data_IF_781582469406
#
_entry.id   IF_781582469406
#
_cell.length_a   1.000
_cell.length_b   1.000
_cell.length_c   1.000
_cell.angle_alpha   90.00
_cell.angle_beta   90.00
_cell.angle_gamma   90.00
#
_symmetry.space_group_name_H-M   'P 1'
#
loop_
_entity.id
_entity.type
_entity.pdbx_description
1 polymer ?
#
# COMPACT_ATOMS: atom_id res chain seq x y z
N UNK A 1 1.87 3.22 -9.78
CA UNK A 1 1.18 2.22 -8.66
C UNK A 1 1.22 2.94 -7.20
N UNK A 2 -0.38 2.68 -6.37
CA UNK A 2 -0.36 2.72 -5.14
C UNK A 2 -0.08 1.73 -4.02
N UNK A 3 0.14 1.44 -3.07
CA UNK A 3 0.63 0.73 -2.03
C UNK A 3 -0.25 1.13 -0.50
N UNK A 4 -0.93 0.52 0.03
CA UNK A 4 -1.77 0.60 1.40
C UNK A 4 -1.24 -0.59 2.28
N UNK A 5 -1.19 -0.01 3.54
CA UNK A 5 -1.16 -1.13 4.80
C UNK A 5 -2.15 -0.71 5.55
N UNK A 6 -2.74 0.13 5.75
CA UNK A 6 -4.02 0.68 6.68
C UNK A 6 -5.17 0.10 6.42
N UNK A 7 -6.07 -0.25 6.95
CA UNK A 7 -7.31 -1.27 7.36
C UNK A 7 -8.53 -0.32 6.29
N UNK A 8 -8.23 1.06 6.18
CA UNK A 8 -9.01 1.72 4.98
C UNK A 8 -8.42 1.82 4.06
N UNK A 9 -8.42 1.75 2.97
CA UNK A 9 -7.61 1.96 1.82
C UNK A 9 -7.55 3.60 1.41
N UNK A 10 -6.58 4.30 1.96
CA UNK A 10 -6.65 6.13 2.18
C UNK A 10 -5.14 6.24 0.64
N UNK A 11 -5.26 4.96 0.06
CA UNK A 11 -4.06 5.49 -1.28
C UNK A 11 -4.89 5.23 -2.75
N UNK A 12 -6.12 4.88 -2.21
CA UNK A 12 -7.18 5.10 -3.85
C UNK A 12 -6.32 3.82 -5.06
N UNK A 13 -5.84 2.54 -3.71
CA UNK A 13 -5.04 1.78 -4.59
C UNK A 13 -6.03 0.97 -5.86
N UNK A 14 -7.35 0.98 -5.93
CA UNK A 14 -8.10 0.31 -7.00
C UNK A 14 -8.35 1.08 -7.91
N UNK A 15 -7.85 2.42 -7.97
CA UNK A 15 -8.19 3.69 -9.08
C UNK A 15 -6.96 3.87 -9.95
N UNK A 16 -5.16 3.08 -9.37
CA UNK A 16 -3.85 2.91 -9.84
C UNK A 16 -3.91 1.66 -11.23
N UNK A 17 -3.16 1.96 -12.60
CA UNK A 17 -2.61 0.87 -12.77
C UNK A 17 -2.35 -0.30 -12.18
N UNK A 18 -1.26 -0.49 -11.30
CA UNK A 18 -1.17 -1.51 -9.97
C UNK A 18 -1.42 -0.93 -8.62
N UNK A 19 -2.40 -1.76 -8.12
CA UNK A 19 -2.79 -1.37 -6.53
C UNK A 19 -2.25 -2.63 -5.87
N UNK A 20 -1.37 -2.50 -4.66
CA UNK A 20 -1.15 -3.43 -4.10
C UNK A 20 -1.11 -3.09 -2.25
N UNK A 21 -1.84 -4.23 -1.65
CA UNK A 21 -2.92 -3.34 -0.24
C UNK A 21 -1.67 -4.95 0.45
N UNK A 22 -0.92 -4.48 1.76
CA UNK A 22 -0.15 -4.91 2.18
C UNK A 22 -1.26 -5.93 3.35
N UNK A 23 -1.21 -7.25 3.37
CA UNK A 23 -2.10 -8.35 4.08
C UNK A 23 -1.20 -9.57 5.00
N UNK A 24 -1.62 -9.70 6.03
CA UNK A 24 -0.92 -10.88 6.65
C UNK A 24 -2.16 -12.58 6.15
N UNK A 25 -1.27 -13.46 5.87
CA UNK A 25 -2.10 -14.79 6.18
C UNK A 25 -2.24 -15.77 7.14
N UNK A 26 -2.31 -16.41 7.18
CA UNK A 26 -2.96 -17.00 8.38
C UNK A 26 -1.82 -17.10 9.50
N UNK A 27 -0.66 -17.52 8.79
CA UNK A 27 0.44 -17.54 9.54
C UNK A 27 1.12 -16.35 10.40
N UNK A 28 0.60 -15.19 9.76
CA UNK A 28 0.85 -14.15 10.16
C UNK A 28 2.09 -13.50 9.33
N UNK A 29 2.61 -13.99 8.14
CA UNK A 29 3.45 -13.58 7.21
C UNK A 29 2.59 -12.32 6.69
N UNK A 30 3.56 -10.93 6.07
CA UNK A 30 3.66 -10.09 5.29
C UNK A 30 3.64 -10.57 4.24
N UNK A 31 2.50 -10.21 3.39
CA UNK A 31 2.52 -9.87 2.00
C UNK A 31 1.60 -9.48 1.37
N UNK A 32 1.12 -9.58 -0.15
CA UNK A 32 0.52 -8.24 -0.68
C UNK A 32 -0.46 -9.14 -1.55
N UNK A 33 -1.82 -8.45 -1.13
CA UNK A 33 -2.55 -8.18 -2.81
C UNK A 33 -2.37 -7.47 -4.12
N UNK A 34 -2.40 -8.01 -4.61
CA UNK A 34 -2.11 -7.71 -6.09
C UNK A 34 -3.12 -6.89 -6.83
N UNK A 35 -3.43 -5.61 -7.38
CA UNK A 35 -4.77 -5.64 -8.18
C UNK A 35 -4.08 -4.77 -9.23
N UNK A 36 -4.46 -5.08 -10.57
CA UNK A 36 -4.29 -4.13 -11.77
C UNK A 36 -5.53 -3.74 -12.76
N UNK A 37 -5.00 -2.87 -13.60
CA UNK A 37 -5.96 -1.93 -14.89
C UNK A 37 -7.46 -1.24 -13.48
N UNK A 38 -6.68 -0.26 -13.05
CA UNK A 38 -7.45 0.73 -12.21
C UNK A 38 -6.98 2.05 -13.05
N UNK A 39 -7.50 2.99 -13.03
CA UNK A 39 -7.72 4.56 -13.73
C UNK A 39 -8.95 5.22 -13.75
N UNK A 40 -8.27 6.63 -13.90
CA UNK A 40 -9.49 7.53 -13.67
C UNK A 40 -9.50 8.33 -14.63
N UNK A 41 -10.14 9.22 -15.51
CA UNK A 41 -10.06 9.70 -16.54
C UNK A 41 -11.65 9.97 -17.12
N UNK A 42 -11.00 10.03 -18.68
CA UNK A 42 -12.51 9.29 -19.78
C UNK A 42 -12.94 8.39 -19.52
N UNK A 43 -12.24 7.28 -19.30
CA UNK A 43 -13.43 6.14 -19.25
C UNK A 43 -12.52 5.47 -17.89
N UNK A 44 -13.48 5.85 -16.52
CA UNK A 44 -12.98 5.37 -15.35
C UNK A 44 -12.91 3.72 -15.23
N UNK A 45 -11.63 2.83 -14.71
CA UNK A 45 -12.12 1.36 -14.36
C UNK A 45 -11.75 1.40 -12.93
N UNK A 46 -12.43 0.35 -12.24
CA UNK A 46 -11.48 -0.10 -10.94
C UNK A 46 -10.46 -0.89 -11.01
N UNK A 47 -9.24 -1.40 -10.92
CA UNK A 47 -8.32 -2.37 -10.61
C UNK A 47 -9.40 -3.57 -9.97
N UNK A 48 -8.66 -5.00 -10.59
CA UNK A 48 -9.44 -6.10 -10.34
C UNK A 48 -8.13 -6.55 -9.85
N UNK A 49 -8.03 -7.70 -8.94
CA UNK A 49 -7.68 -8.62 -8.23
C UNK A 49 -6.76 -9.61 -8.91
N UNK A 50 -5.34 -9.73 -9.42
CA UNK A 50 -4.36 -10.47 -10.38
C UNK A 50 -3.88 -11.83 -9.19
N UNK A 51 -3.70 -10.94 -8.01
CA UNK A 51 -3.04 -12.45 -7.19
C UNK A 51 -3.70 -12.17 -5.77
N UNK A 52 -4.26 -13.06 -4.98
CA UNK A 52 -4.50 -12.60 -3.81
C UNK A 52 -3.71 -12.48 -2.46
N UNK A 53 -2.79 -13.22 -2.63
CA UNK A 53 -1.70 -12.81 -2.04
C UNK A 53 -0.41 -13.42 -2.12
N UNK A 54 1.09 -11.98 -2.50
CA UNK A 54 2.20 -12.69 -2.78
C UNK A 54 3.23 -12.37 -1.94
N UNK A 55 4.02 -14.00 -1.33
CA UNK A 55 4.95 -13.14 -0.39
C UNK A 55 6.05 -12.05 -0.32
N UNK A 56 6.40 -11.31 0.49
CA UNK A 56 6.96 -9.46 0.55
C UNK A 56 8.10 -9.94 -0.40
N UNK A 57 9.30 -10.89 -0.49
CA UNK A 57 10.17 -11.22 -1.32
C UNK A 57 10.03 -11.21 -2.63
N UNK A 58 8.88 -11.40 -3.11
CA UNK A 58 8.42 -11.27 -4.47
C UNK A 58 8.04 -10.44 -5.02
N UNK A 59 7.51 -9.53 -4.79
CA UNK A 59 7.04 -8.32 -4.46
C UNK A 59 7.49 -7.80 -6.16
N UNK A 60 9.03 -7.23 -5.90
CA UNK A 60 9.56 -6.74 -7.41
C UNK A 60 9.69 -7.34 -8.31
N UNK A 61 9.62 -8.96 -8.74
CA UNK A 61 9.70 -10.10 -9.43
C UNK A 61 8.20 -10.20 -10.56
N UNK A 62 7.06 -9.73 -9.29
CA UNK A 62 5.70 -10.15 -9.62
C UNK A 62 5.61 -8.59 -10.45
N UNK A 63 5.73 -7.44 -10.15
CA UNK A 63 5.48 -6.29 -10.77
C UNK A 63 6.51 -5.86 -12.17
N UNK A 64 7.70 -6.73 -12.04
CA UNK A 64 8.25 -6.80 -13.31
C UNK A 64 7.76 -7.89 -14.63
N UNK A 65 6.78 -8.62 -13.89
CA UNK A 65 5.78 -9.92 -14.94
C UNK A 65 4.93 -8.89 -15.73
N UNK A 66 4.75 -8.30 -14.61
CA UNK A 66 3.06 -7.49 -15.10
C UNK A 66 3.49 -6.20 -15.92
N UNK A 67 4.37 -5.39 -16.17
CA UNK A 67 5.29 -4.53 -16.68
C UNK A 67 5.66 -5.10 -18.12
N UNK A 68 5.94 -6.70 -17.63
CA UNK A 68 6.72 -7.07 -19.34
C UNK A 68 5.25 -7.15 -19.92
N UNK A 69 4.43 -7.98 -19.59
CA UNK A 69 3.21 -8.66 -20.30
C UNK A 69 2.43 -7.38 -20.67
N UNK A 70 2.19 -6.19 -19.91
CA UNK A 70 1.86 -5.09 -20.55
C UNK A 70 2.61 -4.73 -21.59
N UNK A 71 4.43 -4.23 -21.68
CA UNK A 71 4.84 -4.19 -22.98
C UNK A 71 5.22 -4.98 -24.06
N UNK A 72 4.36 -6.07 -23.60
CA UNK A 72 4.17 -6.84 -25.13
C UNK A 72 3.12 -6.93 -26.03
N UNK A 73 1.81 -6.33 -24.85
CA UNK A 73 0.71 -6.77 -25.24
C UNK A 73 -0.23 -5.39 -25.23
N UNK A 74 -0.06 -4.51 -24.70
CA UNK A 74 -0.34 -3.17 -24.54
C UNK A 74 -0.59 -1.76 -25.83
N UNK A 75 -1.52 -1.50 -25.68
CA UNK A 75 -1.48 -0.38 -26.83
C UNK A 75 -0.63 0.13 -26.78
N UNK A 76 0.65 0.43 -28.36
CA UNK A 76 0.99 1.68 -28.84
C UNK A 76 0.90 2.51 -30.12
N UNK A 77 -0.57 2.07 -31.07
CA UNK A 77 -0.97 2.72 -31.88
C UNK A 77 -1.85 3.90 -31.17
N UNK A 78 -2.10 4.49 -30.49
CA UNK A 78 -3.20 5.00 -29.50
C UNK A 78 -2.32 5.66 -28.18
N UNK A 79 -1.94 6.93 -28.09
CA UNK A 79 -1.30 6.96 -26.79
C UNK A 79 -2.23 7.34 -25.46
N UNK A 80 -3.48 7.63 -25.84
CA UNK A 80 -4.50 7.89 -24.97
C UNK A 80 -5.30 6.52 -24.24
N UNK A 81 -5.03 5.25 -25.05
CA UNK A 81 -5.03 4.00 -24.91
C UNK A 81 -4.17 3.31 -24.28
N UNK A 82 -2.80 3.74 -24.34
CA UNK A 82 -1.53 3.17 -23.80
C UNK A 82 -1.70 3.18 -21.92
N UNK A 83 -2.84 2.37 -22.07
CA UNK A 83 -2.51 2.02 -20.29
C UNK A 83 -2.85 0.59 -20.06
N UNK A 84 -2.47 0.05 -18.78
CA UNK A 84 -2.75 -1.50 -18.40
C UNK A 84 -4.03 -1.48 -18.47
N UNK A 85 -5.12 -0.42 -17.51
CA UNK A 85 -6.41 -0.54 -17.54
C UNK A 85 -7.24 -0.93 -19.03
N UNK A 86 -6.48 -0.47 -20.18
CA UNK A 86 -7.54 -1.09 -21.81
C UNK A 86 -7.34 -2.62 -21.88
N UNK A 87 -5.60 -2.59 -21.83
CA UNK A 87 -5.61 -4.37 -21.77
C UNK A 87 -6.16 -5.46 -20.80
N UNK A 88 -6.35 -4.75 -19.77
CA UNK A 88 -6.98 -5.91 -18.37
C UNK A 88 -8.66 -5.55 -19.54
N UNK A 89 -8.87 -5.00 -19.92
CA UNK A 89 -10.68 -4.34 -20.36
C UNK A 89 -10.52 -5.43 -21.58
N UNK A 90 -9.55 -5.31 -22.39
CA UNK A 90 -9.99 -5.87 -23.83
C UNK A 90 -9.60 -7.32 -23.74
N UNK A 91 -8.46 -7.89 -22.65
CA UNK A 91 -7.95 -9.55 -22.42
C UNK A 91 -9.06 -10.04 -21.25
N UNK A 92 -9.40 -9.39 -20.58
CA UNK A 92 -9.91 -9.51 -19.48
C UNK A 92 -8.97 -10.05 -18.55
N UNK A 93 -9.20 -10.35 -16.75
CA UNK A 93 -8.33 -10.24 -16.04
C UNK A 93 -8.08 -11.86 -15.65
N UNK A 94 -8.57 -12.75 -16.09
CA UNK A 94 -7.98 -14.20 -15.98
C UNK A 94 -6.86 -14.70 -17.29
N UNK A 95 -7.26 -14.19 -18.51
CA UNK A 95 -6.49 -14.19 -19.64
C UNK A 95 -5.08 -13.15 -19.37
N UNK A 96 -4.87 -12.30 -18.70
CA UNK A 96 -3.92 -11.26 -18.13
C UNK A 96 -3.12 -11.82 -17.02
N UNK A 97 -3.81 -12.46 -16.06
CA UNK A 97 -3.34 -13.51 -14.81
C UNK A 97 -2.64 -14.43 -14.79
N UNK A 98 -3.03 -15.49 -15.52
CA UNK A 98 -2.21 -16.83 -16.72
C UNK A 98 -0.83 -16.19 -17.33
N UNK A 99 -1.10 -15.11 -17.78
CA UNK A 99 0.04 -14.93 -18.96
C UNK A 99 1.07 -14.00 -17.50
N UNK A 100 0.72 -13.53 -16.62
CA UNK A 100 1.31 -12.44 -15.67
C UNK A 100 2.19 -13.62 -14.98
N UNK A 101 1.27 -14.70 -14.24
CA UNK A 101 1.71 -15.87 -13.23
C UNK A 101 2.86 -16.36 -14.44
N UNK A 102 2.42 -17.03 -15.48
CA UNK A 102 3.23 -17.87 -16.63
C UNK A 102 4.91 -17.11 -16.88
N UNK A 103 4.95 -15.49 -16.45
CA UNK A 103 5.88 -14.57 -16.89
C UNK A 103 7.10 -14.65 -16.07
N UNK A 104 6.16 -14.16 -14.51
CA UNK A 104 6.73 -14.59 -12.92
C UNK A 104 7.43 -15.72 -12.69
N UNK A 105 6.96 -16.79 -13.41
CA UNK A 105 7.16 -17.99 -13.01
C UNK A 105 8.67 -18.66 -13.88
N UNK A 106 8.93 -17.75 -14.80
CA UNK A 106 10.44 -17.89 -15.57
C UNK A 106 11.08 -16.85 -14.79
N UNK A 107 10.68 -15.73 -14.05
CA UNK A 107 11.92 -14.64 -13.62
C UNK A 107 11.92 -14.61 -11.67
N UNK A 108 11.14 -15.59 -11.31
CA UNK A 108 11.12 -14.99 -9.80
C UNK A 108 12.26 -15.36 -8.56
N UNK A 109 13.21 -16.14 -9.89
CA UNK A 109 14.53 -16.58 -8.92
C UNK A 109 15.32 -15.74 -9.31
N UNK A 110 15.34 -14.64 -10.20
CA UNK A 110 16.50 -13.60 -10.62
C UNK A 110 16.56 -12.51 -9.56
N UNK A 111 17.70 -11.95 -10.24
CA UNK A 111 18.09 -11.05 -9.78
C UNK A 111 17.08 -9.69 -9.09
N UNK A 112 16.23 -9.90 -9.38
CA UNK A 112 14.76 -9.55 -9.06
C UNK A 112 14.41 -9.39 -7.44
N UNK A 113 14.46 -10.97 -7.11
CA UNK A 113 14.44 -11.53 -5.85
C UNK A 113 15.50 -10.87 -4.50
N UNK A 114 14.32 -9.86 -3.78
CA UNK A 114 15.25 -9.17 -2.34
C UNK A 114 15.76 -10.06 -1.59
N UNK A 115 17.18 -9.89 -1.42
CA UNK A 115 18.42 -10.44 -0.51
C UNK A 115 17.67 -10.22 0.87
N UNK A 116 17.62 -11.04 1.80
CA UNK A 116 17.34 -11.03 3.07
C UNK A 116 17.96 -9.94 3.58
N UNK A 117 19.45 -9.45 3.57
CA UNK A 117 20.25 -8.59 3.85
C UNK A 117 19.60 -7.33 3.36
N UNK A 118 19.49 -7.21 2.04
CA UNK A 118 18.68 -5.87 1.50
C UNK A 118 17.66 -5.21 2.27
N UNK A 119 16.70 -6.33 2.48
CA UNK A 119 15.29 -6.52 3.35
C UNK A 119 15.57 -5.58 4.60
N UNK A 120 16.57 -6.46 5.37
CA UNK A 120 17.30 -6.16 6.67
C UNK A 120 17.71 -4.87 7.42
N UNK A 121 18.49 -4.35 5.94
CA UNK A 121 18.88 -3.26 5.33
C UNK A 121 17.86 -1.99 5.89
N UNK A 122 17.22 -2.13 4.58
CA UNK A 122 15.71 -1.68 4.96
C UNK A 122 15.09 -1.11 5.84
N UNK A 123 14.96 -1.92 6.19
CA UNK A 123 14.34 -2.29 8.13
C UNK A 123 14.37 -1.72 9.18
N UNK A 124 15.93 -1.31 8.97
CA UNK A 124 16.31 -0.38 10.20
C UNK A 124 15.84 0.91 10.26
N UNK A 125 15.13 1.56 8.71
CA UNK A 125 15.09 2.89 8.52
C UNK A 125 13.67 2.98 9.29
N UNK A 126 12.90 1.87 9.40
CA UNK A 126 11.78 1.94 9.98
C UNK A 126 11.20 1.60 11.50
N UNK A 127 12.59 0.80 12.12
CA UNK A 127 11.89 0.95 13.26
C UNK A 127 11.84 1.80 14.71
N UNK A 128 10.63 1.38 15.27
CA UNK A 128 10.13 2.13 16.19
C UNK A 128 11.13 2.97 17.01
N UNK A 129 11.38 4.66 17.17
CA UNK A 129 12.07 5.02 18.05
C UNK A 129 12.39 4.66 19.30
N UNK A 130 13.35 4.79 20.00
CA UNK A 130 13.61 4.93 21.58
C UNK A 130 11.88 5.26 22.34
N UNK A 131 11.34 4.77 22.79
CA UNK A 131 9.90 5.47 23.58
C UNK A 131 10.76 5.83 24.50
N UNK A 132 10.60 6.99 25.25
CA UNK A 132 11.03 7.47 26.76
C UNK A 132 9.57 6.80 27.68
N UNK A 133 9.91 6.21 28.87
CA UNK A 133 9.32 5.64 29.75
C UNK A 133 8.39 6.62 30.55
N UNK A 134 7.02 6.69 30.23
CA UNK A 134 6.30 7.75 30.47
C UNK A 134 5.62 7.40 31.57
N UNK A 135 5.79 8.32 32.93
CA UNK A 135 5.54 8.39 34.31
C UNK A 135 4.85 8.83 35.03
N UNK A 136 3.73 8.30 34.72
CA UNK A 136 2.38 9.08 35.66
C UNK A 136 1.40 9.61 34.89
N UNK A 137 -0.23 10.01 35.20
CA UNK A 137 -0.78 10.54 34.65
C UNK A 137 -0.48 11.77 34.31
N UNK A 138 -0.65 12.84 32.85
CA UNK A 138 -0.56 14.00 33.32
C UNK A 138 -1.99 15.29 33.40
N UNK A 139 -1.86 14.88 34.75
CA UNK A 139 -2.83 15.55 35.44
C UNK A 139 -3.21 17.43 35.08
N UNK A 140 -2.28 17.83 34.52
CA UNK A 140 -2.46 19.36 33.65
C UNK A 140 -2.72 19.01 32.31
N UNK A 141 -3.19 18.45 31.80
CA UNK A 141 -3.47 18.13 30.87
C UNK A 141 -5.01 17.40 30.47
N UNK A 142 -5.27 16.50 31.55
CA UNK A 142 -6.81 16.49 31.75
C UNK A 142 -7.87 17.34 32.70
N UNK A 143 -7.07 18.67 33.35
CA UNK A 143 -7.36 19.67 33.83
C UNK A 143 -7.59 20.73 32.98
N UNK A 144 -7.01 21.10 32.52
CA UNK A 144 -7.13 21.82 31.04
C UNK A 144 -8.18 21.70 30.01
N UNK A 145 -8.56 20.46 29.76
CA UNK A 145 -9.26 19.91 28.85
C UNK A 145 -10.71 19.90 29.40
N UNK A 146 -10.48 19.92 30.70
CA UNK A 146 -12.24 20.35 31.38
C UNK A 146 -12.25 21.91 31.73
N UNK A 147 -11.48 22.43 32.21
CA UNK A 147 -11.87 24.44 32.24
C UNK A 147 -12.10 24.99 30.41
N UNK A 148 -11.20 24.30 29.72
CA UNK A 148 -11.42 25.11 28.42
C UNK A 148 -12.33 24.25 27.03
N UNK A 149 -13.12 24.59 27.15
CA UNK A 149 -14.03 23.81 26.28
C UNK A 149 -13.44 23.76 24.29
N UNK A 150 -12.76 24.84 24.12
CA UNK A 150 -12.21 25.55 22.68
C UNK A 150 -11.09 24.43 22.63
N UNK A 151 -10.39 24.22 24.08
CA UNK A 151 -9.31 22.91 24.09
C UNK A 151 -9.19 21.76 24.04
N UNK A 152 -10.48 21.69 24.09
CA UNK A 152 -11.50 20.11 24.64
C UNK A 152 -12.01 20.27 23.56
N UNK A 153 -12.61 20.93 22.76
CA UNK A 153 -12.84 20.70 21.02
C UNK A 153 -11.89 20.21 20.12
N UNK A 154 -10.51 21.50 20.37
CA UNK A 154 -9.70 20.94 19.75
C UNK A 154 -8.79 19.61 19.62
N UNK A 155 -8.32 19.18 20.78
CA UNK A 155 -8.36 17.76 21.06
C UNK A 155 -9.27 16.71 20.21
N UNK A 156 -10.44 16.84 20.38
CA UNK A 156 -11.57 15.59 19.92
C UNK A 156 -11.07 15.36 18.44
N UNK A 157 -10.94 17.11 17.79
CA UNK A 157 -10.79 16.98 16.30
C UNK A 157 -9.41 16.56 15.63
N UNK A 158 -7.88 16.51 16.84
CA UNK A 158 -6.70 17.10 16.52
C UNK A 158 -5.70 15.74 16.84
N UNK A 159 -6.47 14.92 18.45
CA UNK A 159 -5.51 14.07 19.01
C UNK A 159 -6.01 12.72 19.03
N UNK A 160 -5.33 11.78 18.49
CA UNK A 160 -5.80 10.36 18.55
C UNK A 160 -4.56 9.76 18.93
N UNK A 161 -5.29 8.63 19.71
CA UNK A 161 -4.49 7.30 20.42
C UNK A 161 -2.78 6.89 19.54
N UNK A 162 -2.03 6.58 19.82
CA UNK A 162 -0.95 6.05 19.55
C UNK A 162 -1.24 4.67 19.70
N UNK A 163 -0.42 3.68 19.53
CA UNK A 163 -0.13 2.39 19.76
C UNK A 163 0.51 2.18 20.52
N UNK A 164 1.86 3.09 21.12
CA UNK A 164 2.75 3.03 22.63
C UNK A 164 1.40 3.71 23.33
N UNK A 165 1.49 3.09 24.04
CA UNK A 165 1.04 3.90 25.66
C UNK A 165 1.28 4.90 26.26
N UNK A 166 0.58 5.90 26.90
CA UNK A 166 1.54 6.99 26.88
C UNK A 166 2.17 8.08 25.84
N UNK A 167 1.66 8.11 24.66
CA UNK A 167 1.79 9.02 23.53
C UNK A 167 0.63 9.07 22.59
N UNK A 168 0.58 9.97 22.23
CA UNK A 168 -0.40 10.71 21.44
C UNK A 168 -0.14 10.69 20.39
N UNK A 169 -0.56 11.11 18.96
CA UNK A 169 -0.50 11.45 17.65
C UNK A 169 -1.44 12.81 17.80
N UNK A 170 -1.03 14.01 17.31
CA UNK A 170 -1.26 15.19 17.44
C UNK A 170 -1.26 15.71 15.55
N UNK A 171 -2.37 15.97 15.01
CA UNK A 171 -2.92 16.22 13.36
C UNK A 171 -2.52 17.90 13.61
N UNK A 172 -1.88 18.60 12.56
CA UNK A 172 -2.05 19.99 12.55
C UNK A 172 -1.92 20.04 11.50
N UNK A 173 -3.71 20.78 11.02
CA UNK A 173 -3.42 21.55 10.03
C UNK A 173 -2.70 22.62 9.52
N UNK A 174 -1.62 22.17 8.39
CA UNK A 174 -0.86 23.35 7.46
C UNK A 174 -1.60 24.21 6.64
N UNK A 175 -1.89 25.89 6.60
CA UNK A 175 -2.65 26.02 5.15
C UNK A 175 -1.52 26.14 4.08
#
# INVERSE_FOLDING_TARGET
IAVTGAPHDRAAVRFHDIGIIAKRNWDGEIGFEILIGGGLGRTPMIAKTVRQFLPKRHLLSYIEAILRVYNLLGRRDNKYKARIKIMVHELGIDEVGEMVEDEWERIKTSELELPAEEIARIEKYFQAPAYEPMVGEDTGFAAKRFEDKAFAQWVRSNVAPHKQPGYAIVNLSVK
#
